data_IF_492854952839
#
_entry.id   IF_492854952839
#
_cell.length_a   1.000
_cell.length_b   1.000
_cell.length_c   1.000
_cell.angle_alpha   90.00
_cell.angle_beta   90.00
_cell.angle_gamma   90.00
#
_symmetry.space_group_name_H-M   'P 1'
#
loop_
_entity.id
_entity.type
_entity.pdbx_description
1 polymer ?
#
# COMPACT_ATOMS: atom_id res chain seq x y z
N UNK A 1 13.07 -9.57 3.45
CA UNK A 1 11.70 -9.24 4.36
C UNK A 1 11.02 -10.39 4.43
N UNK A 2 10.39 -10.66 5.93
CA UNK A 2 9.08 -11.70 5.84
C UNK A 2 7.68 -11.37 5.81
N UNK A 3 6.51 -11.16 5.25
CA UNK A 3 5.29 -10.38 5.06
C UNK A 3 4.68 -11.31 5.82
N UNK A 4 3.55 -10.21 6.91
CA UNK A 4 2.79 -10.81 7.67
C UNK A 4 1.56 -11.84 6.63
N UNK A 5 0.81 -12.74 7.15
CA UNK A 5 -0.28 -13.68 6.47
C UNK A 5 -1.52 -12.83 6.18
N UNK A 6 -1.73 -12.47 5.15
CA UNK A 6 -2.68 -11.69 4.63
C UNK A 6 -2.46 -11.52 3.21
N UNK A 7 -3.78 -10.73 2.72
CA UNK A 7 -3.65 -10.52 1.07
C UNK A 7 -2.72 -9.44 1.00
N UNK A 8 -1.60 -9.20 0.01
CA UNK A 8 -0.89 -8.30 -0.27
C UNK A 8 -1.46 -7.66 -1.35
N UNK A 9 -1.55 -5.82 -0.54
CA UNK A 9 -1.88 -4.86 -2.43
C UNK A 9 -0.31 -4.56 -2.34
N UNK A 10 -0.21 -4.71 -3.77
CA UNK A 10 0.66 -4.27 -4.64
C UNK A 10 1.21 -3.28 -5.46
N UNK A 11 2.03 -2.48 -5.70
CA UNK A 11 2.05 -1.92 -6.50
C UNK A 11 1.28 -1.94 -8.25
N UNK A 12 0.86 -1.53 -9.01
CA UNK A 12 0.02 -1.54 -9.95
C UNK A 12 1.54 -1.18 -11.02
N UNK A 13 1.88 -0.01 -10.57
CA UNK A 13 2.90 0.21 -11.67
C UNK A 13 4.36 0.58 -10.85
N UNK A 14 5.05 0.92 -11.43
CA UNK A 14 6.83 1.47 -11.21
C UNK A 14 6.12 2.86 -10.63
N UNK A 15 7.35 3.53 -9.71
CA UNK A 15 6.76 5.00 -9.22
C UNK A 15 7.58 5.40 -7.50
N UNK A 16 7.24 6.26 -7.21
CA UNK A 16 7.45 6.62 -5.61
C UNK A 16 6.69 7.18 -4.81
N UNK A 17 7.12 6.40 -3.65
CA UNK A 17 5.91 6.80 -2.39
C UNK A 17 5.67 7.82 -2.39
N UNK A 18 4.61 8.74 -2.47
CA UNK A 18 4.81 10.36 -1.70
C UNK A 18 4.33 10.33 -0.19
N UNK A 19 3.06 8.91 0.20
CA UNK A 19 2.75 8.87 1.01
C UNK A 19 2.52 7.68 1.92
N UNK A 20 2.17 7.25 3.03
CA UNK A 20 1.50 6.03 3.65
C UNK A 20 0.36 7.21 4.23
N UNK A 21 -0.62 6.08 4.04
CA UNK A 21 -1.97 6.67 4.89
C UNK A 21 -2.35 5.70 6.16
N UNK A 22 -1.91 4.90 6.47
CA UNK A 22 -2.20 4.02 7.14
C UNK A 22 -0.85 3.16 7.90
N UNK A 23 -1.62 2.94 9.40
CA UNK A 23 -0.19 2.24 10.14
C UNK A 23 -0.82 0.64 10.56
N UNK A 24 -0.53 -0.20 11.12
CA UNK A 24 -0.41 -1.38 11.44
C UNK A 24 -1.33 -1.28 12.48
N UNK A 25 -1.94 -2.42 12.59
CA UNK A 25 -3.66 -2.64 13.19
C UNK A 25 -4.47 -1.53 13.25
N UNK A 26 -4.39 -0.98 11.91
CA UNK A 26 -5.64 0.11 11.69
C UNK A 26 -6.75 -0.97 10.77
N UNK A 27 -7.80 -0.45 11.55
CA UNK A 27 -9.15 -1.04 10.94
C UNK A 27 -9.69 -0.11 9.62
N UNK A 28 -9.43 -0.94 8.01
CA UNK A 28 -9.76 -0.37 6.86
C UNK A 28 -10.75 -0.40 6.49
N UNK A 29 -11.99 0.29 5.60
CA UNK A 29 -12.55 -0.09 4.48
C UNK A 29 -12.51 -0.31 2.94
N UNK A 30 -12.98 -0.94 2.08
CA UNK A 30 -13.11 -1.26 0.80
C UNK A 30 -12.66 0.69 0.38
N UNK A 31 -12.50 0.58 -0.38
CA UNK A 31 -12.17 2.24 -0.93
C UNK A 31 -11.29 3.04 -0.18
N UNK A 32 -10.74 2.59 1.39
CA UNK A 32 -9.66 3.90 1.77
C UNK A 32 -8.32 3.97 1.30
N UNK A 33 -7.78 4.89 1.16
CA UNK A 33 -6.65 5.26 0.66
C UNK A 33 -5.37 4.85 1.27
N UNK A 34 -4.65 3.90 1.24
CA UNK A 34 -3.99 3.02 1.42
C UNK A 34 -2.46 3.27 1.42
N UNK A 35 -1.80 4.24 0.26
CA UNK A 35 -0.64 4.53 -0.23
C UNK A 35 -1.03 5.92 -1.27
N UNK A 36 -0.08 7.32 -1.27
CA UNK A 36 -0.28 7.32 -2.75
C UNK A 36 0.78 7.37 -3.15
N UNK A 37 0.89 6.83 -4.74
CA UNK A 37 2.07 6.29 -5.25
C UNK A 37 1.92 7.31 -6.49
N UNK A 38 2.88 8.37 -6.53
CA UNK A 38 3.65 9.35 -7.87
C UNK A 38 4.21 7.96 -8.69
N UNK A 39 3.07 7.98 -9.98
CA UNK A 39 3.83 7.32 -11.40
C UNK A 39 3.33 8.20 -12.22
N UNK A 40 4.64 8.45 -13.72
CA UNK A 40 3.96 9.20 -14.74
C UNK A 40 3.90 10.91 -14.61
N UNK A 41 4.08 10.93 -13.63
CA UNK A 41 3.95 12.70 -13.53
C UNK A 41 2.38 12.93 -12.66
N UNK A 42 1.81 11.65 -12.02
CA UNK A 42 0.77 11.59 -11.64
C UNK A 42 0.53 11.14 -10.13
N UNK A 43 -0.59 11.62 -9.34
CA UNK A 43 -0.70 11.21 -8.03
C UNK A 43 -1.34 9.47 -8.52
N UNK A 44 -1.20 8.35 -7.84
CA UNK A 44 -2.56 7.12 -8.21
C UNK A 44 -2.91 7.06 -6.59
N UNK A 45 -3.94 7.04 -6.04
CA UNK A 45 -4.17 6.29 -5.12
C UNK A 45 -4.46 4.93 -4.59
N UNK A 46 -3.79 4.27 -3.78
CA UNK A 46 -3.76 2.74 -3.57
C UNK A 46 -4.64 2.64 -2.94
N UNK A 47 -5.73 1.70 -3.01
CA UNK A 47 -6.84 1.95 -2.02
C UNK A 47 -6.85 0.18 -1.50
N UNK A 48 -7.88 0.55 -0.41
CA UNK A 48 -8.28 -1.12 0.14
C UNK A 48 -9.17 -1.58 -0.94
N UNK A 49 -8.87 -3.27 -1.02
CA UNK A 49 -9.81 -3.95 -1.89
C UNK A 49 -10.84 -3.95 -1.37
N UNK A 50 -10.56 -4.32 -0.10
CA UNK A 50 -11.64 -4.56 0.64
C UNK A 50 -11.82 -4.36 1.91
N UNK A 51 -12.56 -4.59 3.32
CA UNK A 51 -12.35 -4.27 4.50
C UNK A 51 -11.67 -5.22 5.19
N UNK A 52 -10.75 -5.07 6.10
CA UNK A 52 -10.23 -5.55 7.06
C UNK A 52 -9.07 -4.88 7.59
N UNK A 53 -8.09 -5.72 8.32
CA UNK A 53 -7.11 -4.57 9.51
C UNK A 53 -5.57 -4.53 8.85
N UNK A 54 -4.88 -3.87 8.84
CA UNK A 54 -3.47 -3.80 8.68
C UNK A 54 -2.90 -4.20 8.88
N UNK A 55 -2.28 -5.40 8.62
CA UNK A 55 -1.25 -6.66 8.90
C UNK A 55 -0.04 -6.08 9.11
N UNK A 56 0.46 -5.53 8.18
CA UNK A 56 2.06 -5.09 8.30
C UNK A 56 2.12 -3.59 7.18
N UNK A 57 2.47 -2.67 7.37
CA UNK A 57 3.03 -1.70 6.18
C UNK A 57 4.51 -2.11 5.71
N UNK A 58 4.64 -2.65 4.27
CA UNK A 58 5.79 -3.24 3.65
C UNK A 58 6.70 -1.84 3.22
N UNK A 59 5.87 -1.09 2.43
CA UNK A 59 6.53 0.08 2.17
C UNK A 59 6.63 1.16 2.84
N UNK A 60 7.65 2.59 2.66
CA UNK A 60 7.89 3.56 3.38
C UNK A 60 7.60 4.61 2.21
N UNK A 61 7.32 6.20 3.20
CA UNK A 61 7.77 6.94 2.46
C UNK A 61 8.73 7.26 1.72
N UNK A 62 8.73 7.77 0.12
CA UNK A 62 10.48 8.45 -0.58
C UNK A 62 10.76 6.95 -0.86
N UNK A 63 9.70 5.79 -0.70
CA UNK A 63 10.10 4.36 -1.64
C UNK A 63 10.47 4.35 -3.06
N UNK A 64 11.00 3.89 -4.01
CA UNK A 64 10.83 3.50 -5.26
C UNK A 64 10.78 2.22 -5.26
N UNK A 65 9.38 2.14 -5.82
CA UNK A 65 9.06 0.45 -6.15
C UNK A 65 8.90 -0.06 -7.80
N UNK A 66 8.99 -1.25 -7.99
CA UNK A 66 8.38 -1.80 -8.91
C UNK A 66 7.18 -2.35 -9.26
N UNK A 67 6.56 -2.55 -10.40
CA UNK A 67 5.52 -3.46 -10.68
C UNK A 67 5.46 -4.61 -9.77
N UNK A 68 3.96 -4.69 -8.97
CA UNK A 68 3.83 -5.77 -7.99
C UNK A 68 4.82 -5.80 -6.81
N UNK A 69 5.53 -5.02 -6.78
CA UNK A 69 6.06 -4.78 -5.02
C UNK A 69 4.89 -4.57 -3.86
N UNK A 70 5.22 -5.43 -2.95
CA UNK A 70 4.11 -5.67 -1.81
C UNK A 70 4.29 -4.16 -1.20
N UNK A 71 2.99 -3.30 -1.23
CA UNK A 71 3.03 -2.17 -0.23
C UNK A 71 2.55 -2.46 1.45
N UNK A 72 1.44 -3.19 1.45
CA UNK A 72 0.60 -2.97 2.41
C UNK A 72 0.08 -4.56 3.01
N UNK A 73 0.11 -5.08 4.10
CA UNK A 73 -0.54 -6.74 4.18
C UNK A 73 -1.61 -6.06 4.82
N UNK A 74 -2.52 -6.85 4.12
CA UNK A 74 -4.11 -7.03 4.82
C UNK A 74 -4.84 -7.87 5.00
N UNK A 75 -5.49 -7.76 6.69
CA UNK A 75 -5.99 -9.35 7.16
C UNK A 75 -7.49 -8.91 7.11
#
# INVERSE_FOLDING_TARGET
MTLAAGETVNAPMPGNILSVNVSQGQAVKAGDILVILEAMKMENEIVAPRDGTIAQVVTTKGAVVETGAPLIVLQ
#
